data_IF_927874261927
#
_entry.id   IF_927874261927
#
_cell.length_a   1.000
_cell.length_b   1.000
_cell.length_c   1.000
_cell.angle_alpha   90.00
_cell.angle_beta   90.00
_cell.angle_gamma   90.00
#
_symmetry.space_group_name_H-M   'P 1'
#
loop_
_entity.id
_entity.type
_entity.pdbx_description
1 polymer ?
#
# COMPACT_ATOMS: atom_id res chain seq x y z
N UNK A 1 -4.07 0.16 -2.82
CA UNK A 1 -3.10 0.69 -2.25
C UNK A 1 -3.84 0.26 -0.50
N UNK A 2 -2.93 -0.71 -0.03
CA UNK A 2 -3.42 -1.17 1.60
C UNK A 2 -2.82 -0.96 2.10
N UNK A 3 -2.45 0.28 3.26
CA UNK A 3 -1.83 0.56 4.71
C UNK A 3 -1.54 -0.51 5.37
N UNK A 4 -0.08 -1.50 5.64
CA UNK A 4 0.33 -2.42 6.32
C UNK A 4 1.49 -2.39 7.35
N UNK A 5 0.78 -1.79 8.30
CA UNK A 5 1.86 -1.35 9.09
C UNK A 5 3.05 -2.25 9.72
N UNK A 6 2.56 -3.62 9.86
CA UNK A 6 3.15 -5.06 10.05
C UNK A 6 4.41 -5.39 9.06
N UNK A 7 5.06 -4.28 8.43
CA UNK A 7 5.79 -4.84 7.29
C UNK A 7 7.50 -4.23 7.52
N UNK A 8 7.57 -3.22 8.73
CA UNK A 8 8.89 -2.82 9.27
C UNK A 8 8.29 -2.80 10.91
N UNK A 9 9.63 -2.90 11.75
CA UNK A 9 9.56 -2.40 12.97
C UNK A 9 9.33 -1.14 13.48
N UNK A 10 10.02 -0.25 12.73
CA UNK A 10 9.50 1.40 13.23
C UNK A 10 8.33 2.14 12.23
N UNK A 11 7.63 3.15 12.81
CA UNK A 11 6.62 3.49 12.53
C UNK A 11 6.38 4.99 12.34
N UNK A 12 6.17 5.75 11.02
CA UNK A 12 5.97 7.13 11.51
C UNK A 12 4.64 7.58 12.04
N UNK A 13 4.74 8.59 12.01
CA UNK A 13 3.44 9.21 12.20
C UNK A 13 1.95 8.51 11.47
N UNK A 14 0.84 8.48 12.66
CA UNK A 14 -0.05 8.06 11.11
C UNK A 14 -0.79 9.51 10.40
N UNK A 15 -0.62 10.43 10.27
CA UNK A 15 -1.13 11.21 9.76
C UNK A 15 -0.15 11.32 8.94
N UNK A 16 1.06 11.36 8.93
CA UNK A 16 1.81 11.08 7.88
C UNK A 16 2.05 10.13 6.94
N UNK A 17 1.68 8.90 7.73
CA UNK A 17 1.39 8.21 6.68
C UNK A 17 0.05 7.99 5.52
N UNK A 18 -1.05 8.63 6.16
CA UNK A 18 -2.26 8.54 5.21
C UNK A 18 -1.76 9.19 4.36
N UNK A 19 -1.23 10.43 4.38
CA UNK A 19 -0.74 11.55 2.78
C UNK A 19 -0.12 11.01 2.33
N UNK A 20 1.11 10.38 2.60
CA UNK A 20 2.01 9.93 1.77
C UNK A 20 1.26 8.74 0.84
N UNK A 21 0.15 7.89 1.38
CA UNK A 21 -0.68 7.06 0.63
C UNK A 21 -1.25 7.69 -0.27
N UNK A 22 -1.53 8.56 -0.28
CA UNK A 22 -2.62 9.77 -0.99
C UNK A 22 -2.09 10.09 -2.14
N UNK A 23 -0.45 10.36 -1.76
CA UNK A 23 0.30 11.51 -2.65
C UNK A 23 0.47 10.49 -3.75
N UNK A 24 1.09 8.85 -3.18
CA UNK A 24 1.46 8.34 -3.94
C UNK A 24 0.51 7.83 -4.81
N UNK A 25 -0.77 8.00 -4.43
CA UNK A 25 -2.03 7.40 -5.43
C UNK A 25 -2.09 8.27 -6.26
N UNK A 26 -2.17 10.05 -6.34
CA UNK A 26 -2.26 10.37 -6.93
C UNK A 26 -0.77 10.32 -8.49
N UNK A 27 0.66 10.51 -7.64
CA UNK A 27 1.30 10.24 -8.66
C UNK A 27 1.22 9.11 -9.82
N UNK A 28 0.67 8.24 -9.07
CA UNK A 28 0.39 6.61 -9.83
C UNK A 28 -1.18 7.36 -10.89
N UNK A 29 -1.80 7.27 -10.45
CA UNK A 29 -2.77 8.06 -11.02
C UNK A 29 -2.59 9.04 -12.62
N UNK A 30 -2.08 10.22 -11.92
CA UNK A 30 -1.18 10.98 -13.17
C UNK A 30 -0.38 9.78 -14.17
N UNK A 31 0.02 8.55 -13.84
CA UNK A 31 0.83 7.79 -15.26
C UNK A 31 -0.33 6.86 -15.63
N UNK A 32 -1.68 6.96 -15.49
CA UNK A 32 -2.25 6.53 -15.84
C UNK A 32 -2.52 5.25 -15.29
N UNK A 33 -2.45 4.90 -14.03
CA UNK A 33 -2.97 3.25 -13.25
C UNK A 33 -4.26 3.52 -12.70
N UNK A 34 -4.74 2.47 -12.54
CA UNK A 34 -6.46 2.41 -11.79
C UNK A 34 -5.70 2.14 -10.18
N UNK A 35 -6.11 3.32 -9.41
CA UNK A 35 -5.53 2.99 -8.23
C UNK A 35 -6.93 3.27 -7.32
N UNK A 36 -6.97 2.31 -6.84
CA UNK A 36 -7.70 1.63 -5.65
C UNK A 36 -7.65 1.92 -4.21
N UNK A 37 -7.58 2.97 -2.93
CA UNK A 37 -7.20 2.85 -1.34
C UNK A 37 -7.99 2.61 -0.99
N UNK A 38 -7.76 1.62 0.12
CA UNK A 38 -8.68 1.40 1.17
C UNK A 38 -8.76 2.27 2.53
N UNK A 39 -9.59 2.97 2.39
CA UNK A 39 -9.79 3.57 4.29
C UNK A 39 -8.38 3.55 4.99
N UNK A 40 -7.71 4.29 5.61
CA UNK A 40 -6.09 4.23 6.72
C UNK A 40 -6.91 4.50 8.21
N UNK A 41 -6.28 2.93 8.70
CA UNK A 41 -6.50 2.84 9.87
C UNK A 41 -7.60 1.98 10.82
N UNK A 42 -7.93 1.40 10.20
CA UNK A 42 -8.77 0.06 9.60
C UNK A 42 -8.80 -1.39 9.96
N UNK A 43 -9.22 -2.59 10.51
CA UNK A 43 -8.51 -3.58 10.45
C UNK A 43 -9.26 -4.22 9.29
N UNK A 44 -8.66 -4.88 8.26
CA UNK A 44 -9.10 -5.00 7.26
C UNK A 44 -9.61 -7.34 6.83
N UNK A 45 -10.40 -7.84 6.77
CA UNK A 45 -10.58 -9.13 6.36
C UNK A 45 -10.55 -8.63 4.36
N UNK A 46 -9.21 -9.02 4.07
CA UNK A 46 -9.09 -9.50 2.55
C UNK A 46 -8.63 -10.90 2.01
N UNK A 47 -9.08 -10.99 1.03
CA UNK A 47 -8.30 -12.40 0.38
C UNK A 47 -8.15 -12.08 -0.86
N UNK A 48 -6.64 -12.76 -1.41
CA UNK A 48 -6.01 -12.32 -2.56
C UNK A 48 -5.65 -13.90 -2.94
N UNK A 49 -5.79 -13.77 -4.34
CA UNK A 49 -5.33 -15.26 -5.22
C UNK A 49 -3.82 -14.44 -5.72
N UNK A 50 -2.61 -14.85 -5.07
CA UNK A 50 -1.30 -14.52 -6.13
C UNK A 50 -1.01 -15.01 -6.75
N UNK A 51 -0.23 -14.65 -8.01
CA UNK A 51 -0.20 -15.66 -8.44
C UNK A 51 1.62 -16.65 -8.39
N UNK A 52 1.83 -17.67 -8.92
CA UNK A 52 2.82 -18.31 -9.46
C UNK A 52 3.95 -17.94 -9.09
N UNK A 53 5.22 -18.34 -9.14
CA UNK A 53 6.59 -18.70 -8.66
C UNK A 53 7.01 -17.54 -9.74
N UNK A 54 7.37 -16.03 -9.30
CA UNK A 54 7.95 -15.21 -10.63
C UNK A 54 7.68 -14.14 -9.48
N UNK A 55 7.80 -12.85 -9.86
CA UNK A 55 8.05 -11.26 -10.00
C UNK A 55 6.02 -10.99 -9.16
N UNK A 56 5.62 -11.95 -8.55
CA UNK A 56 4.28 -11.66 -7.83
C UNK A 56 4.42 -11.63 -6.72
N UNK A 57 5.69 -11.72 -5.86
CA UNK A 57 5.95 -11.34 -4.72
C UNK A 57 6.70 -10.87 -4.41
N UNK A 58 7.05 -9.89 -4.58
CA UNK A 58 8.48 -8.51 -4.08
C UNK A 58 8.05 -7.85 -3.19
N UNK A 59 9.35 -7.58 -2.38
CA UNK A 59 9.50 -6.67 -1.30
C UNK A 59 10.38 -5.42 -1.69
N UNK A 60 10.38 -4.62 -1.07
CA UNK A 60 11.33 -2.58 -1.32
C UNK A 60 11.13 -2.06 -0.43
N UNK A 61 12.51 -2.09 0.20
CA UNK A 61 12.82 -1.06 0.78
C UNK A 61 13.78 0.31 0.61
N UNK A 62 13.11 1.59 0.62
CA UNK A 62 12.94 2.59 0.02
C UNK A 62 14.11 3.66 0.87
#
# INVERSE_FOLDING_TARGET
MHSFAHLDDSKSDPEFADSLIEDVAVKLREREFNVHVVPFGHFYEFNMHVKGPSLAKVFKKI
#
